data_IF_981211078130
#
_entry.id   IF_981211078130
#
_cell.length_a   1.000
_cell.length_b   1.000
_cell.length_c   1.000
_cell.angle_alpha   90.00
_cell.angle_beta   90.00
_cell.angle_gamma   90.00
#
_symmetry.space_group_name_H-M   'P 1'
#
loop_
_entity.id
_entity.type
_entity.pdbx_description
1 polymer ?
#
# COMPACT_ATOMS: atom_id res chain seq x y z
N UNK A 1 10.83 -24.55 -21.84
CA UNK A 1 10.02 -25.93 -20.38
C UNK A 1 8.81 -25.49 -19.83
N UNK A 2 7.71 -25.83 -20.67
CA UNK A 2 6.54 -25.96 -20.08
C UNK A 2 6.21 -25.85 -18.20
N UNK A 3 5.81 -24.81 -17.65
CA UNK A 3 6.00 -25.40 -16.28
C UNK A 3 4.38 -26.43 -15.92
N UNK A 4 4.88 -26.99 -14.98
CA UNK A 4 3.90 -27.68 -14.30
C UNK A 4 2.64 -27.17 -13.47
N UNK A 5 1.70 -26.75 -14.70
CA UNK A 5 0.15 -27.03 -13.86
C UNK A 5 -0.79 -28.01 -14.34
N UNK A 6 -0.85 -29.47 -13.50
CA UNK A 6 -1.34 -30.25 -13.77
C UNK A 6 -1.43 -31.26 -12.55
N UNK A 7 -0.67 -31.00 -12.02
CA UNK A 7 -0.95 -32.14 -10.45
C UNK A 7 -1.88 -32.47 -9.69
N UNK A 8 -2.73 -31.11 -9.50
CA UNK A 8 -3.95 -31.73 -8.73
C UNK A 8 -5.56 -32.70 -9.62
N UNK A 9 -5.55 -31.84 -10.64
CA UNK A 9 -6.26 -32.71 -11.06
C UNK A 9 -6.05 -34.03 -11.59
N UNK A 10 -4.99 -34.19 -11.97
CA UNK A 10 -4.97 -35.74 -11.98
C UNK A 10 -4.52 -36.60 -10.27
N UNK A 11 -4.64 -35.52 -9.52
CA UNK A 11 -4.63 -36.66 -8.04
C UNK A 11 -5.95 -37.04 -7.62
N UNK A 12 -6.98 -35.64 -7.99
CA UNK A 12 -8.31 -36.47 -7.84
C UNK A 12 -8.54 -37.26 -8.35
N UNK A 13 -8.62 -37.48 -9.84
CA UNK A 13 -9.18 -38.39 -10.68
C UNK A 13 -8.44 -40.01 -10.47
N UNK A 14 -7.16 -39.80 -10.14
CA UNK A 14 -6.22 -40.63 -9.35
C UNK A 14 -7.17 -41.66 -7.93
N UNK A 15 -7.37 -40.83 -7.08
CA UNK A 15 -7.84 -41.13 -5.76
C UNK A 15 -9.40 -41.85 -5.85
N UNK A 16 -10.35 -40.95 -7.01
CA UNK A 16 -11.64 -41.42 -7.18
C UNK A 16 -11.63 -43.01 -8.30
N UNK A 17 -10.24 -42.74 -8.96
CA UNK A 17 -10.39 -44.61 -9.62
C UNK A 17 -9.76 -45.54 -8.48
N UNK A 18 -9.03 -45.47 -7.65
CA UNK A 18 -8.32 -45.63 -6.85
C UNK A 18 -9.82 -46.44 -5.93
N UNK A 19 -10.11 -45.15 -5.28
CA UNK A 19 -11.71 -45.53 -4.42
C UNK A 19 -12.82 -46.55 -5.11
N UNK A 20 -12.92 -46.45 -6.65
CA UNK A 20 -14.12 -47.50 -7.48
C UNK A 20 -13.00 -48.72 -7.40
N UNK A 21 -12.25 -48.74 -7.21
CA UNK A 21 -11.11 -50.29 -7.62
C UNK A 21 -11.20 -50.68 -6.46
N UNK A 22 -11.23 -50.12 -5.15
CA UNK A 22 -11.38 -51.17 -4.05
C UNK A 22 -12.33 -52.40 -4.32
N UNK A 23 -11.81 -53.45 -3.62
CA UNK A 23 -13.00 -54.52 -3.76
C UNK A 23 -13.74 -54.42 -2.91
N UNK A 24 -14.37 -54.06 -1.98
CA UNK A 24 -15.14 -53.94 -1.18
C UNK A 24 -16.41 -52.81 -2.03
N UNK A 25 -15.85 -51.68 -2.69
CA UNK A 25 -16.67 -51.06 -3.29
C UNK A 25 -17.12 -51.82 -5.12
N UNK A 26 -16.37 -52.72 -4.87
CA UNK A 26 -16.73 -53.61 -6.17
C UNK A 26 -17.94 -54.67 -5.59
N UNK A 27 -17.82 -55.25 -4.60
CA UNK A 27 -18.65 -55.84 -4.05
C UNK A 27 -20.10 -55.33 -3.74
N UNK A 28 -20.02 -54.09 -2.81
CA UNK A 28 -21.14 -53.16 -3.08
C UNK A 28 -21.92 -53.27 -4.37
N UNK A 29 -21.37 -52.92 -5.32
CA UNK A 29 -21.84 -52.34 -6.74
C UNK A 29 -22.58 -54.17 -7.36
N UNK A 30 -21.99 -55.33 -7.49
CA UNK A 30 -22.32 -56.59 -7.91
C UNK A 30 -23.34 -56.85 -6.59
N UNK A 31 -23.73 -56.61 -5.37
CA UNK A 31 -24.92 -56.86 -4.66
C UNK A 31 -25.92 -56.04 -5.25
N UNK A 32 -25.87 -54.53 -5.31
CA UNK A 32 -27.10 -54.05 -6.16
C UNK A 32 -27.37 -54.55 -7.43
N UNK A 33 -26.49 -55.09 -8.64
CA UNK A 33 -27.16 -56.00 -9.82
C UNK A 33 -27.19 -57.20 -9.54
N UNK A 34 -28.61 -57.54 -8.49
CA UNK A 34 -29.41 -58.75 -8.66
C UNK A 34 -30.59 -57.93 -9.07
N UNK A 35 -31.31 -59.34 -9.42
CA UNK A 35 -32.71 -58.72 -9.68
C UNK A 35 -34.01 -58.21 -8.47
N UNK A 36 -33.97 -56.88 -8.32
CA UNK A 36 -34.60 -56.13 -7.92
C UNK A 36 -36.35 -56.78 -7.43
N UNK A 37 -36.64 -58.23 -6.72
CA UNK A 37 -37.58 -58.70 -6.50
C UNK A 37 -38.63 -58.19 -5.02
N UNK A 38 -38.61 -57.21 -4.77
CA UNK A 38 -39.17 -56.80 -4.57
C UNK A 38 -39.40 -55.10 -4.38
N UNK A 39 -41.20 -54.44 -4.25
CA UNK A 39 -41.20 -53.05 -4.31
C UNK A 39 -40.53 -52.62 -3.03
N UNK A 40 -39.62 -51.68 -3.98
CA UNK A 40 -38.83 -50.94 -2.84
C UNK A 40 -39.72 -49.64 -1.91
N UNK A 41 -39.81 -49.72 -0.42
CA UNK A 41 -40.86 -48.65 0.08
C UNK A 41 -40.84 -47.22 -0.45
N UNK A 42 -41.76 -46.39 -0.64
CA UNK A 42 -41.89 -45.04 -1.55
C UNK A 42 -40.95 -43.85 -0.34
N UNK A 43 -40.68 -44.53 1.06
CA UNK A 43 -39.81 -43.82 1.81
C UNK A 43 -38.26 -43.74 1.24
N UNK A 44 -38.17 -44.81 0.84
CA UNK A 44 -36.57 -44.61 0.89
C UNK A 44 -35.81 -44.40 -0.64
N UNK A 45 -37.05 -44.70 -1.61
CA UNK A 45 -37.18 -43.91 -3.03
C UNK A 45 -36.62 -42.06 -2.62
N UNK A 46 -37.68 -41.14 -2.00
CA UNK A 46 -37.51 -40.13 -2.45
C UNK A 46 -36.47 -39.57 -0.76
N UNK A 47 -35.73 -40.76 0.01
CA UNK A 47 -34.64 -40.60 0.53
C UNK A 47 -33.67 -40.14 -0.20
N UNK A 48 -33.41 -41.33 -1.46
CA UNK A 48 -32.32 -41.22 -2.22
C UNK A 48 -32.38 -39.66 -3.14
N UNK A 49 -33.67 -39.69 -3.89
CA UNK A 49 -33.65 -38.62 -4.56
C UNK A 49 -33.23 -37.28 -3.56
N UNK A 50 -33.45 -36.72 -2.43
CA UNK A 50 -33.33 -36.16 -2.09
C UNK A 50 -31.43 -35.66 -1.73
N UNK A 51 -31.43 -36.91 -1.40
CA UNK A 51 -29.70 -37.14 -1.04
C UNK A 51 -28.84 -36.56 -2.65
N UNK A 52 -30.11 -36.88 -3.42
CA UNK A 52 -28.98 -36.90 -5.08
C UNK A 52 -29.56 -35.11 -5.64
N UNK A 53 -30.57 -34.48 -5.26
CA UNK A 53 -30.77 -33.36 -5.49
C UNK A 53 -29.61 -32.31 -3.91
N UNK A 54 -28.93 -32.72 -3.54
CA UNK A 54 -28.61 -32.21 -2.62
C UNK A 54 -26.96 -32.00 -3.01
N UNK A 55 -26.80 -33.40 -3.46
CA UNK A 55 -25.18 -33.52 -3.99
C UNK A 55 -24.94 -32.80 -5.42
N UNK A 56 -26.11 -32.90 -5.84
CA UNK A 56 -25.91 -32.27 -7.17
C UNK A 56 -25.91 -30.85 -7.20
N UNK A 57 -26.33 -30.18 -6.04
CA UNK A 57 -26.58 -28.73 -5.98
C UNK A 57 -25.33 -28.42 -4.82
N UNK A 58 -24.33 -29.26 -4.36
CA UNK A 58 -23.41 -29.20 -3.73
C UNK A 58 -22.40 -29.06 -5.31
N UNK A 59 -22.41 -29.85 -5.66
CA UNK A 59 -21.51 -29.87 -7.00
C UNK A 59 -21.59 -28.37 -7.67
N UNK A 60 -22.47 -28.23 -8.00
CA UNK A 60 -23.19 -26.83 -9.01
C UNK A 60 -22.23 -25.55 -8.53
N UNK A 61 -22.20 -25.79 -6.80
CA UNK A 61 -21.84 -24.72 -5.99
C UNK A 61 -20.41 -24.74 -6.14
N UNK A 62 -19.53 -25.97 -6.03
CA UNK A 62 -18.43 -26.57 -6.21
C UNK A 62 -17.51 -25.63 -7.48
N UNK A 63 -17.88 -26.17 -8.41
CA UNK A 63 -17.74 -25.87 -9.77
C UNK A 63 -17.77 -23.78 -9.95
N UNK A 64 -18.77 -23.36 -9.36
CA UNK A 64 -18.79 -22.10 -9.46
C UNK A 64 -17.98 -21.37 -8.45
N UNK A 65 -17.50 -21.99 -7.33
CA UNK A 65 -16.10 -21.67 -6.08
C UNK A 65 -14.85 -22.27 -7.36
N UNK A 66 -14.79 -22.76 -7.36
CA UNK A 66 -13.19 -23.52 -8.91
C UNK A 66 -13.30 -22.23 -9.58
N UNK A 67 -14.09 -21.83 -10.26
CA UNK A 67 -14.08 -20.75 -11.17
C UNK A 67 -13.97 -19.50 -10.68
N UNK A 68 -14.50 -19.44 -9.51
CA UNK A 68 -14.13 -17.96 -8.45
C UNK A 68 -12.60 -17.80 -8.12
N UNK A 69 -11.96 -19.23 -8.08
CA UNK A 69 -10.64 -19.52 -7.48
C UNK A 69 -9.60 -19.58 -8.44
N UNK A 70 -9.77 -19.71 -9.66
CA UNK A 70 -9.43 -19.73 -10.86
C UNK A 70 -9.14 -18.08 -11.47
N UNK A 71 -10.44 -17.43 -11.60
CA UNK A 71 -10.19 -15.62 -11.42
C UNK A 71 -9.51 -15.45 -10.00
N UNK A 72 -9.44 -15.67 -8.89
CA UNK A 72 -8.86 -15.50 -8.41
C UNK A 72 -7.09 -15.25 -8.46
N UNK A 73 -6.58 -16.65 -8.69
CA UNK A 73 -5.40 -17.00 -9.46
C UNK A 73 -4.98 -15.94 -10.00
N UNK A 74 -5.38 -16.45 -11.59
CA UNK A 74 -5.51 -15.13 -12.24
C UNK A 74 -4.96 -13.46 -11.95
N UNK A 75 -6.23 -12.84 -10.93
CA UNK A 75 -5.78 -11.89 -10.51
C UNK A 75 -4.31 -11.46 -10.08
N UNK A 76 -4.26 -12.70 -9.11
CA UNK A 76 -2.74 -12.41 -8.53
C UNK A 76 -1.85 -12.86 -9.13
N UNK A 77 -1.81 -13.29 -10.17
CA UNK A 77 -0.43 -13.36 -10.97
C UNK A 77 -0.66 -12.04 -12.01
N UNK A 78 -1.85 -11.40 -12.16
CA UNK A 78 -1.64 -10.16 -12.66
C UNK A 78 -0.58 -8.89 -11.57
N UNK A 79 -1.55 -8.69 -10.65
CA UNK A 79 -0.90 -8.08 -9.69
C UNK A 79 0.47 -8.01 -9.25
N UNK A 80 1.19 -9.35 -9.45
CA UNK A 80 2.94 -9.58 -8.69
C UNK A 80 3.14 -8.86 -10.85
N UNK A 81 3.16 -9.25 -11.84
CA UNK A 81 3.46 -8.08 -13.07
C UNK A 81 3.19 -6.96 -12.91
N UNK A 82 1.71 -6.57 -12.71
CA UNK A 82 2.01 -5.24 -12.24
C UNK A 82 3.49 -4.47 -11.18
N UNK A 83 3.62 -4.87 -9.95
CA UNK A 83 4.44 -4.75 -9.31
C UNK A 83 5.68 -4.83 -9.79
N UNK A 84 6.36 -5.92 -10.82
CA UNK A 84 7.46 -6.61 -11.76
C UNK A 84 7.66 -4.82 -12.50
N UNK A 85 6.27 -4.49 -13.12
CA UNK A 85 6.73 -3.63 -14.15
C UNK A 85 6.54 -2.17 -13.76
N UNK A 86 6.51 -2.07 -12.22
CA UNK A 86 5.93 -0.65 -11.84
C UNK A 86 7.77 -0.67 -10.97
N UNK A 87 8.45 -1.71 -11.09
CA UNK A 87 9.79 -1.94 -10.26
C UNK A 87 10.46 -1.32 -11.25
N UNK A 88 10.61 -1.89 -12.36
CA UNK A 88 11.07 -1.54 -13.48
C UNK A 88 10.71 -0.43 -13.62
N UNK A 89 10.12 0.28 -14.34
CA UNK A 89 9.56 1.44 -14.51
C UNK A 89 10.56 2.58 -13.59
N UNK A 90 10.32 2.50 -12.02
CA UNK A 90 11.00 3.28 -11.21
C UNK A 90 12.57 3.23 -11.21
N UNK A 91 12.99 2.03 -11.59
CA UNK A 91 14.68 1.82 -12.15
C UNK A 91 14.96 2.51 -13.75
N UNK A 92 14.02 2.59 -14.33
CA UNK A 92 14.50 3.44 -15.66
C UNK A 92 14.08 4.22 -15.54
N UNK A 93 13.37 5.04 -14.54
CA UNK A 93 13.03 6.54 -14.44
C UNK A 93 14.28 7.18 -13.22
N UNK A 94 14.67 6.00 -12.98
CA UNK A 94 15.38 6.43 -11.15
C UNK A 94 17.08 6.71 -12.77
N UNK A 95 17.64 5.83 -13.66
CA UNK A 95 18.71 5.88 -14.62
C UNK A 95 18.58 7.32 -15.21
N UNK A 96 17.27 7.31 -15.60
CA UNK A 96 17.30 8.60 -16.63
C UNK A 96 17.53 9.74 -15.65
N UNK A 97 17.07 9.66 -14.19
CA UNK A 97 17.33 11.22 -13.50
C UNK A 97 18.57 11.74 -12.75
N UNK A 98 19.28 10.30 -13.08
CA UNK A 98 21.09 10.31 -12.51
C UNK A 98 21.31 12.05 -12.52
N UNK A 99 21.66 11.96 -14.06
CA UNK A 99 22.08 13.18 -14.92
C UNK A 99 21.50 14.36 -14.70
N UNK A 100 20.40 14.34 -14.21
CA UNK A 100 19.10 15.24 -14.29
C UNK A 100 19.53 16.05 -12.75
N UNK A 101 20.38 17.36 -12.86
CA UNK A 101 19.98 17.82 -11.38
C UNK A 101 19.36 19.34 -11.39
N UNK A 102 18.10 19.24 -10.38
CA UNK A 102 17.37 20.62 -10.40
C UNK A 102 18.00 21.72 -9.91
N UNK A 103 17.85 22.88 -10.13
CA UNK A 103 18.24 23.96 -9.79
C UNK A 103 16.69 24.75 -9.56
N UNK A 104 16.18 24.96 -8.06
CA UNK A 104 14.38 25.68 -8.04
C UNK A 104 15.63 27.28 -7.03
N UNK A 105 14.62 27.76 -7.06
CA UNK A 105 14.38 29.51 -6.76
C UNK A 105 15.56 29.96 -7.30
N UNK A 106 15.73 30.08 -8.90
CA UNK A 106 16.83 31.04 -9.47
C UNK A 106 15.35 31.92 -9.46
N UNK A 107 15.48 33.08 -9.92
CA UNK A 107 14.93 34.48 -9.73
C UNK A 107 15.15 34.55 -11.65
N UNK A 108 13.56 34.22 -12.20
CA UNK A 108 13.02 34.73 -13.71
C UNK A 108 14.09 35.79 -14.56
N UNK A 109 14.41 35.51 -15.34
CA UNK A 109 15.43 36.64 -15.64
C UNK A 109 16.74 36.71 -15.36
N UNK A 110 16.70 36.38 -14.30
CA UNK A 110 18.22 36.50 -13.90
C UNK A 110 19.29 35.25 -14.53
N UNK A 111 19.01 34.77 -15.51
CA UNK A 111 20.14 33.58 -16.10
C UNK A 111 20.36 34.06 -17.41
N UNK A 112 19.71 35.67 -17.91
CA UNK A 112 20.03 36.12 -19.18
C UNK A 112 19.74 35.37 -20.44
N UNK A 113 19.87 35.59 -21.27
CA UNK A 113 19.47 34.82 -22.37
C UNK A 113 20.29 33.12 -23.03
N UNK A 114 21.08 32.88 -22.50
CA UNK A 114 21.89 31.31 -22.17
C UNK A 114 21.60 31.08 -20.73
N UNK A 115 21.00 29.98 -20.34
CA UNK A 115 20.73 29.42 -19.25
C UNK A 115 22.04 28.67 -18.59
N UNK A 116 22.63 27.74 -19.82
CA UNK A 116 24.23 26.90 -19.60
C UNK A 116 25.13 27.56 -19.65
N UNK A 117 25.37 28.97 -20.36
CA UNK A 117 26.20 30.03 -19.90
C UNK A 117 26.32 30.29 -18.34
N UNK A 118 25.00 30.74 -18.13
CA UNK A 118 24.96 31.02 -16.49
C UNK A 118 25.29 29.71 -15.66
N UNK A 119 24.91 28.63 -15.82
CA UNK A 119 25.60 27.86 -15.04
C UNK A 119 26.68 27.90 -14.80
N UNK A 120 27.18 27.94 -16.11
CA UNK A 120 28.91 27.44 -16.08
C UNK A 120 29.71 28.58 -15.49
N UNK A 121 29.13 29.58 -15.64
CA UNK A 121 29.83 30.64 -14.57
C UNK A 121 29.48 30.27 -12.59
N UNK A 122 28.44 30.27 -12.89
CA UNK A 122 28.02 30.00 -11.42
C UNK A 122 28.35 29.02 -10.48
N UNK A 123 28.32 27.90 -11.40
CA UNK A 123 28.39 26.44 -10.35
C UNK A 123 30.23 26.87 -9.97
N UNK A 124 31.23 27.16 -10.70
CA UNK A 124 32.71 26.93 -10.22
C UNK A 124 32.85 28.28 -9.00
N UNK A 125 31.85 29.12 -9.05
CA UNK A 125 32.01 30.32 -8.36
C UNK A 125 31.42 29.75 -6.97
N UNK A 126 30.21 29.53 -6.73
CA UNK A 126 29.37 28.61 -5.47
C UNK A 126 29.63 27.30 -4.99
N UNK A 127 30.29 26.36 -5.74
CA UNK A 127 31.11 25.12 -5.47
C UNK A 127 32.44 25.29 -4.70
N UNK A 128 32.98 26.46 -5.09
CA UNK A 128 34.84 26.68 -4.96
C UNK A 128 35.30 25.60 -5.75
N UNK A 129 35.03 24.83 -6.66
CA UNK A 129 35.67 23.31 -7.37
C UNK A 129 36.48 24.17 -8.73
N UNK A 130 37.57 23.67 -8.92
CA UNK A 130 38.39 23.43 -9.88
C UNK A 130 38.15 22.33 -10.49
N UNK A 131 37.18 22.41 -11.53
CA UNK A 131 36.42 21.40 -12.05
C UNK A 131 37.79 20.65 -12.83
N UNK A 132 38.41 19.60 -13.34
CA UNK A 132 39.54 18.68 -13.97
C UNK A 132 39.10 19.49 -15.53
N UNK A 133 38.12 19.19 -16.20
CA UNK A 133 37.62 19.64 -17.25
C UNK A 133 36.33 20.61 -16.86
N UNK A 134 35.82 21.03 -18.75
CA UNK A 134 34.97 22.12 -18.66
C UNK A 134 33.84 21.45 -18.27
N UNK A 135 32.84 21.87 -17.27
CA UNK A 135 31.33 21.61 -17.21
C UNK A 135 30.81 21.58 -18.92
N UNK A 136 30.14 20.22 -18.79
CA UNK A 136 29.38 19.82 -20.34
C UNK A 136 28.00 19.50 -19.69
N UNK A 137 27.02 19.87 -20.31
CA UNK A 137 25.44 19.81 -20.10
C UNK A 137 24.82 19.35 -21.42
N UNK A 138 24.25 18.11 -21.46
CA UNK A 138 23.53 17.77 -22.95
C UNK A 138 22.73 18.89 -22.76
N UNK A 139 21.80 19.17 -21.77
CA UNK A 139 20.60 19.68 -21.73
C UNK A 139 20.12 20.76 -20.56
N UNK A 140 20.08 22.14 -20.65
CA UNK A 140 19.73 22.57 -19.42
C UNK A 140 18.27 24.13 -19.98
N UNK A 141 17.41 23.52 -19.35
CA UNK A 141 16.23 24.75 -19.33
C UNK A 141 15.39 24.42 -18.04
N UNK A 142 14.60 25.98 -18.40
CA UNK A 142 13.09 25.88 -17.38
C UNK A 142 12.35 24.78 -17.71
N UNK A 143 11.87 23.44 -16.87
CA UNK A 143 10.79 23.26 -16.24
C UNK A 143 8.78 23.38 -16.68
N UNK A 144 8.61 23.37 -17.42
CA UNK A 144 7.05 23.92 -17.27
C UNK A 144 6.95 25.11 -18.28
N UNK A 145 5.40 25.13 -18.10
CA UNK A 145 4.54 26.68 -19.02
C UNK A 145 5.37 27.93 -18.30
N UNK A 146 5.62 29.16 -18.74
CA UNK A 146 5.94 29.85 -18.07
C UNK A 146 4.39 30.79 -17.65
N UNK A 147 4.92 30.53 -16.44
CA UNK A 147 3.79 31.27 -14.83
C UNK A 147 3.46 32.82 -15.69
N UNK A 148 1.90 33.09 -15.98
CA UNK A 148 1.70 34.33 -15.75
C UNK A 148 1.89 34.73 -14.46
N UNK A 149 2.63 36.29 -14.60
CA UNK A 149 3.26 37.16 -12.90
C UNK A 149 2.69 37.04 -11.88
N UNK A 150 1.83 36.53 -11.56
CA UNK A 150 1.01 36.09 -10.19
C UNK A 150 1.33 34.85 -9.63
N UNK A 151 2.20 33.91 -9.61
CA UNK A 151 2.56 33.20 -8.82
C UNK A 151 4.26 33.47 -8.05
N UNK A 152 4.23 33.66 -6.91
CA UNK A 152 5.51 33.96 -6.57
C UNK A 152 6.84 33.17 -6.73
N UNK A 153 6.47 31.68 -7.23
CA UNK A 153 7.53 30.59 -7.24
C UNK A 153 8.66 30.95 -8.63
N UNK A 154 9.53 30.83 -8.79
CA UNK A 154 10.39 30.86 -9.92
C UNK A 154 10.07 29.16 -10.41
N UNK A 155 10.38 28.95 -11.86
CA UNK A 155 10.14 28.10 -12.61
C UNK A 155 11.98 27.17 -12.11
N UNK A 156 11.51 25.85 -12.09
CA UNK A 156 12.87 25.03 -11.97
C UNK A 156 13.45 25.11 -13.45
N UNK A 157 14.91 24.56 -12.93
CA UNK A 157 15.80 24.75 -14.38
C UNK A 157 16.25 23.30 -14.03
N UNK A 158 16.29 22.11 -15.11
CA UNK A 158 17.03 21.06 -14.89
C UNK A 158 18.20 21.32 -15.83
N UNK A 159 19.53 20.99 -15.47
CA UNK A 159 20.00 20.90 -16.16
C UNK A 159 21.22 19.39 -15.65
N UNK A 160 21.12 18.63 -17.23
CA UNK A 160 21.76 17.42 -17.82
C UNK A 160 23.22 17.18 -17.97
N UNK A 161 23.74 16.82 -16.63
CA UNK A 161 25.34 16.91 -16.88
C UNK A 161 25.37 15.69 -18.33
N UNK A 162 26.22 15.73 -18.85
CA UNK A 162 27.24 15.29 -19.74
C UNK A 162 27.74 13.78 -19.01
N UNK A 163 28.71 14.35 -17.85
CA UNK A 163 29.21 13.41 -17.18
C UNK A 163 28.66 13.58 -15.53
N UNK A 164 28.29 11.85 -15.48
CA UNK A 164 27.84 12.02 -13.82
C UNK A 164 28.61 11.94 -12.79
N UNK A 165 30.28 12.12 -13.24
CA UNK A 165 30.90 12.78 -11.87
C UNK A 165 30.78 13.76 -11.47
N UNK A 166 30.46 14.84 -12.79
CA UNK A 166 30.45 16.23 -12.58
C UNK A 166 28.85 16.83 -11.59
N UNK A 167 28.50 15.77 -12.05
CA UNK A 167 26.38 16.14 -11.43
C UNK A 167 26.34 15.60 -9.87
N UNK A 168 27.28 14.61 -9.15
CA UNK A 168 27.54 13.96 -8.15
C UNK A 168 28.45 14.73 -7.85
N UNK A 169 29.62 15.62 -8.11
CA UNK A 169 30.67 15.98 -7.54
C UNK A 169 29.51 18.00 -6.76
N UNK A 170 28.88 18.05 -7.96
CA UNK A 170 27.87 19.24 -7.61
C UNK A 170 26.90 19.53 -6.45
N UNK A 171 26.39 18.18 -6.42
CA UNK A 171 25.71 17.73 -5.22
C UNK A 171 26.76 17.62 -4.18
N UNK A 172 27.55 16.78 -4.24
CA UNK A 172 28.02 16.45 -2.97
C UNK A 172 28.62 17.42 -2.58
N UNK A 173 29.17 18.66 -2.94
CA UNK A 173 29.96 19.71 -2.47
C UNK A 173 28.73 20.61 -2.29
N UNK A 174 28.06 20.98 -2.88
CA UNK A 174 26.51 21.56 -2.38
C UNK A 174 26.35 21.48 -0.94
N UNK A 175 26.40 19.75 -0.84
CA UNK A 175 26.20 19.55 0.81
C UNK A 175 27.25 19.84 1.93
N UNK A 176 28.26 19.58 1.37
CA UNK A 176 29.57 19.89 2.34
C UNK A 176 29.92 21.33 2.21
N UNK A 177 29.49 22.36 1.99
CA UNK A 177 29.14 23.39 2.40
C UNK A 177 28.54 24.64 3.28
N UNK A 178 27.45 23.64 3.28
CA UNK A 178 26.36 24.10 4.18
C UNK A 178 25.70 25.25 3.22
N UNK A 179 24.48 25.59 3.92
CA UNK A 179 23.52 26.16 3.57
C UNK A 179 24.23 27.97 3.15
N UNK A 180 24.99 28.00 1.72
CA UNK A 180 25.10 29.36 1.00
C UNK A 180 23.49 30.36 1.13
N UNK A 181 23.86 31.54 1.35
CA UNK A 181 22.77 32.44 1.39
C UNK A 181 22.28 33.38 0.11
N UNK A 182 21.63 32.56 -0.74
CA UNK A 182 20.86 33.23 -1.34
C UNK A 182 19.25 32.62 -1.84
N UNK A 183 18.30 32.81 -0.58
CA UNK A 183 17.10 32.16 -0.94
C UNK A 183 17.06 30.84 -1.78
N UNK A 184 17.98 30.02 -1.04
CA UNK A 184 18.31 28.41 -1.39
C UNK A 184 18.01 27.57 -0.78
N UNK A 185 17.35 27.62 0.22
CA UNK A 185 17.31 26.10 1.30
C UNK A 185 16.17 25.13 1.37
N UNK A 186 15.10 25.66 0.21
CA UNK A 186 14.55 24.33 -0.47
C UNK A 186 15.36 23.68 -1.83
N UNK A 187 15.71 24.61 -2.53
CA UNK A 187 17.03 24.00 -3.49
C UNK A 187 17.68 22.82 -3.11
N UNK A 188 18.49 22.82 -2.12
CA UNK A 188 19.67 22.09 -1.56
C UNK A 188 19.02 20.98 -0.82
N UNK A 189 17.86 21.32 -0.29
CA UNK A 189 17.14 20.40 0.42
C UNK A 189 16.38 19.35 -0.35
N UNK A 190 16.02 20.00 -1.93
CA UNK A 190 15.52 19.04 -2.34
C UNK A 190 16.41 18.21 -3.44
N UNK A 191 17.45 18.29 -3.92
CA UNK A 191 18.04 18.23 -4.32
C UNK A 191 18.94 16.80 -3.76
N UNK A 192 19.15 17.09 -2.63
CA UNK A 192 20.08 16.11 -1.20
C UNK A 192 18.87 15.05 -0.72
N UNK A 193 17.47 15.34 -0.57
CA UNK A 193 16.75 14.41 -0.81
C UNK A 193 16.44 13.49 -2.24
N UNK A 194 16.53 13.71 -3.13
CA UNK A 194 16.66 13.37 -4.31
C UNK A 194 17.95 12.39 -4.46
N UNK A 195 18.81 12.68 -4.24
CA UNK A 195 20.40 11.63 -4.27
C UNK A 195 20.35 10.85 -2.87
N UNK A 196 20.08 11.47 -1.90
CA UNK A 196 19.46 9.98 -0.59
C UNK A 196 18.80 8.89 -1.34
N UNK A 197 17.43 10.01 -1.47
CA UNK A 197 16.68 8.69 -1.97
C UNK A 197 17.01 7.61 -3.49
N UNK A 198 18.13 8.04 -3.85
CA UNK A 198 18.71 7.47 -5.23
C UNK A 198 19.69 6.37 -4.75
N UNK A 199 20.26 6.87 -4.14
CA UNK A 199 21.56 6.20 -2.69
C UNK A 199 20.88 5.14 -1.94
N UNK A 200 19.60 5.48 -1.40
CA UNK A 200 19.23 4.12 -0.77
C UNK A 200 18.33 3.07 -1.34
N UNK A 201 17.78 3.65 -2.50
CA UNK A 201 17.45 2.72 -3.61
C UNK A 201 18.28 1.78 -4.65
N UNK A 202 19.28 2.57 -4.76
CA UNK A 202 20.42 1.13 -5.12
C UNK A 202 21.03 0.52 -4.13
N UNK A 203 21.30 0.73 -3.02
CA UNK A 203 22.01 -0.15 -1.80
C UNK A 203 20.81 -1.05 -1.66
N UNK A 204 19.12 -0.46 -1.11
CA UNK A 204 18.12 -1.54 -0.98
C UNK A 204 17.79 -2.34 -2.49
N UNK A 205 18.27 -1.91 -3.59
CA UNK A 205 18.47 -2.87 -5.00
C UNK A 205 19.16 -4.15 -4.72
N UNK A 206 20.46 -3.77 -4.20
CA UNK A 206 21.83 -4.51 -4.22
C UNK A 206 21.62 -5.71 -3.06
N UNK A 207 21.17 -5.16 -2.37
CA UNK A 207 20.55 -6.01 -0.56
C UNK A 207 19.40 -6.93 -1.46
N UNK A 208 18.21 -6.67 -2.04
CA UNK A 208 17.13 -6.84 -2.79
C UNK A 208 17.84 -8.14 -3.08
N UNK A 209 18.62 -8.20 -4.37
CA UNK A 209 19.22 -9.38 -5.32
C UNK A 209 19.65 -10.20 -4.37
N UNK A 210 20.87 -9.17 -3.39
CA UNK A 210 21.64 -10.47 -2.26
C UNK A 210 20.58 -11.64 -2.02
N UNK A 211 19.70 -10.89 -1.44
CA UNK A 211 18.94 -11.86 -0.37
C UNK A 211 17.48 -12.88 -1.53
N UNK A 212 17.48 -12.46 -2.36
CA UNK A 212 16.76 -13.42 -3.37
C UNK A 212 17.79 -14.36 -3.94
N UNK A 213 19.02 -14.04 -3.99
CA UNK A 213 19.66 -15.24 -4.65
C UNK A 213 20.37 -15.95 -3.51
N UNK A 214 20.24 -15.35 -1.89
CA UNK A 214 20.50 -16.41 -1.25
C UNK A 214 19.14 -17.61 -0.49
N UNK A 215 18.05 -17.28 -0.98
CA UNK A 215 16.51 -17.21 -0.99
C UNK A 215 16.97 -18.65 -1.58
N UNK A 216 17.29 -18.23 -3.06
CA UNK A 216 17.24 -19.66 -4.14
C UNK A 216 18.50 -20.32 -3.80
N UNK A 217 19.63 -20.08 -2.88
CA UNK A 217 20.73 -20.86 -2.61
C UNK A 217 20.16 -21.79 -1.76
N UNK A 218 19.32 -21.00 -1.02
CA UNK A 218 19.00 -21.91 0.45
C UNK A 218 17.58 -23.45 -0.36
N UNK A 219 17.10 -22.50 -0.88
CA UNK A 219 15.80 -23.86 -1.81
C UNK A 219 16.69 -24.54 -2.06
N UNK A 220 17.49 -24.52 -3.46
CA UNK A 220 18.38 -25.43 -4.06
C UNK A 220 18.85 -26.17 -3.04
N UNK A 221 19.46 -26.07 -2.02
CA UNK A 221 20.32 -26.98 -0.94
C UNK A 221 19.02 -27.37 -0.24
N UNK A 222 17.91 -27.29 0.06
CA UNK A 222 16.96 -27.66 0.75
C UNK A 222 16.04 -29.26 -0.01
N UNK A 223 16.05 -28.64 -1.59
CA UNK A 223 16.05 -29.84 -2.62
C UNK A 223 16.92 -30.79 -3.13
N UNK A 224 17.83 -30.62 -3.17
CA UNK A 224 19.18 -31.63 -3.07
C UNK A 224 19.28 -32.50 -1.38
N UNK A 225 19.13 -31.97 -0.63
CA UNK A 225 19.70 -32.69 0.59
C UNK A 225 18.28 -33.41 1.20
N UNK A 226 16.99 -33.01 0.53
CA UNK A 226 15.93 -33.48 1.23
C UNK A 226 15.98 -35.51 0.73
N UNK A 227 16.85 -36.01 0.22
CA UNK A 227 16.73 -37.71 0.14
C UNK A 227 17.73 -38.06 1.41
N UNK A 228 18.81 -37.56 1.73
CA UNK A 228 19.84 -38.03 2.32
C UNK A 228 19.76 -37.69 3.92
N UNK A 229 19.39 -38.83 4.94
CA UNK A 229 19.12 -38.63 6.21
C UNK A 229 19.90 -38.50 7.10
N UNK A 230 21.56 -38.35 6.68
CA UNK A 230 23.20 -38.08 7.07
C UNK A 230 23.16 -36.57 7.12
N UNK A 231 22.35 -35.58 6.03
CA UNK A 231 22.24 -34.47 6.67
C UNK A 231 21.69 -33.58 6.80
N UNK A 232 20.32 -34.56 7.65
CA UNK A 232 19.11 -33.73 8.73
C UNK A 232 19.54 -32.49 9.36
N UNK A 233 20.89 -32.09 9.88
CA UNK A 233 21.35 -31.47 10.81
C UNK A 233 21.52 -30.27 9.68
N UNK A 234 21.72 -30.27 8.81
CA UNK A 234 22.26 -29.11 7.84
C UNK A 234 21.01 -28.61 7.14
N UNK A 235 20.25 -29.63 6.37
CA UNK A 235 18.70 -29.10 6.26
C UNK A 235 17.87 -28.32 7.02
N UNK A 236 17.82 -28.59 8.53
CA UNK A 236 17.20 -28.09 9.32
C UNK A 236 17.85 -26.84 9.23
N UNK A 237 18.71 -26.77 9.71
CA UNK A 237 19.69 -25.04 9.59
C UNK A 237 19.34 -24.93 8.35
N UNK A 238 19.33 -24.98 6.84
CA UNK A 238 19.29 -24.39 6.01
C UNK A 238 17.55 -24.12 5.76
N UNK A 239 16.67 -24.66 6.35
CA UNK A 239 15.24 -24.53 6.47
C UNK A 239 15.24 -22.59 7.67
N UNK A 240 15.59 -22.86 8.90
CA UNK A 240 15.51 -22.16 9.32
C UNK A 240 16.07 -20.99 8.97
N UNK A 241 16.94 -21.23 8.07
CA UNK A 241 17.59 -19.59 8.05
C UNK A 241 16.60 -18.73 6.74
N UNK A 242 15.98 -19.83 6.00
CA UNK A 242 15.25 -19.94 5.03
C UNK A 242 13.86 -18.64 5.38
N UNK A 243 13.14 -19.63 6.49
CA UNK A 243 12.54 -19.18 7.38
C UNK A 243 12.42 -17.78 7.90
N UNK A 244 13.65 -17.74 8.52
CA UNK A 244 14.15 -16.26 9.16
C UNK A 244 13.94 -15.21 8.13
N UNK A 245 14.65 -15.46 6.73
CA UNK A 245 14.48 -14.29 5.50
C UNK A 245 12.97 -14.22 5.02
N UNK A 246 12.17 -15.80 5.15
CA UNK A 246 10.50 -15.14 5.03
C UNK A 246 9.93 -14.52 5.93
N UNK A 247 10.16 -14.45 7.29
CA UNK A 247 9.58 -13.87 8.47
C UNK A 247 10.10 -12.26 8.22
N UNK A 248 11.16 -11.91 7.59
CA UNK A 248 11.44 -10.65 7.86
C UNK A 248 11.27 -9.50 6.68
N UNK A 249 11.02 -10.51 5.22
CA UNK A 249 10.19 -10.66 3.91
C UNK A 249 8.73 -10.01 4.53
N UNK A 250 7.84 -11.02 5.44
CA UNK A 250 6.68 -10.90 5.75
C UNK A 250 6.64 -8.94 6.14
N UNK A 251 7.60 -9.13 7.34
CA UNK A 251 7.29 -7.96 8.41
C UNK A 251 7.29 -6.43 7.88
N UNK A 252 8.17 -6.89 6.15
CA UNK A 252 8.30 -5.40 5.83
C UNK A 252 7.59 -5.17 4.75
N UNK A 253 6.78 -6.37 4.05
CA UNK A 253 5.33 -6.42 3.59
C UNK A 253 4.32 -5.72 4.49
N UNK A 254 4.24 -6.48 5.85
CA UNK A 254 3.06 -5.70 6.83
C UNK A 254 3.22 -4.05 7.21
N UNK A 255 4.81 -3.67 7.01
CA UNK A 255 4.93 -2.15 7.36
C UNK A 255 4.51 -1.35 6.33
N UNK A 256 5.02 -1.56 5.20
CA UNK A 256 4.21 -1.27 4.08
C UNK A 256 3.18 -0.96 3.61
N UNK A 257 2.43 -1.37 3.87
CA UNK A 257 0.88 -1.80 3.92
C UNK A 257 0.38 -1.26 4.76
N UNK A 258 0.43 -0.79 6.24
CA UNK A 258 0.53 -0.26 6.95
C UNK A 258 0.80 1.24 6.95
N UNK A 259 1.83 1.81 6.02
CA UNK A 259 2.54 2.85 5.94
C UNK A 259 1.36 3.38 4.50
N UNK A 260 1.01 2.23 3.44
CA UNK A 260 0.14 2.78 2.58
C UNK A 260 -1.12 3.09 2.91
N UNK A 261 -1.91 2.12 3.92
CA UNK A 261 -2.72 2.94 4.52
C UNK A 261 -2.52 3.86 5.63
N UNK A 262 -1.93 3.99 6.24
CA UNK A 262 -1.48 5.63 6.70
C UNK A 262 -1.49 6.49 5.77
N UNK A 263 -0.81 6.34 4.35
CA UNK A 263 -0.76 7.62 3.31
C UNK A 263 -2.04 7.68 2.66
N UNK A 264 -2.73 6.54 2.33
CA UNK A 264 -3.94 6.37 1.35
C UNK A 264 -5.52 6.33 2.29
N UNK A 265 -4.85 6.16 3.52
CA UNK A 265 -6.55 5.39 4.25
C UNK A 265 -7.33 7.07 4.68
N UNK A 266 -8.02 6.78 5.16
CA UNK A 266 -9.25 7.63 5.79
C UNK A 266 -8.61 9.07 5.62
N UNK A 267 -9.18 9.87 4.39
CA UNK A 267 -8.45 11.49 4.17
C UNK A 267 -9.27 12.12 4.93
N UNK A 268 -10.53 12.04 5.46
CA UNK A 268 -11.36 12.72 6.22
C UNK A 268 -11.05 13.11 7.65
N UNK A 269 -10.45 11.57 8.44
CA UNK A 269 -10.11 11.38 9.68
C UNK A 269 -8.96 12.92 9.40
N UNK A 270 -8.21 12.77 8.26
CA UNK A 270 -6.67 13.56 8.59
C UNK A 270 -6.74 14.93 8.00
N UNK A 271 -7.85 15.07 7.49
CA UNK A 271 -8.47 16.49 7.00
C UNK A 271 -8.81 17.31 8.37
N UNK A 272 -9.91 16.30 8.91
CA UNK A 272 -9.94 16.72 10.35
C UNK A 272 -8.64 17.21 11.56
N UNK A 273 -8.22 16.72 11.68
CA UNK A 273 -7.11 16.60 12.59
C UNK A 273 -6.01 17.26 12.19
N UNK A 274 -5.88 17.77 10.79
CA UNK A 274 -4.67 18.45 10.32
C UNK A 274 -5.61 20.26 10.49
N UNK A 275 -7.04 20.12 10.26
CA UNK A 275 -7.54 21.62 10.35
C UNK A 275 -7.65 21.79 12.21
N UNK A 276 -7.98 20.54 12.77
CA UNK A 276 -8.19 20.88 14.54
C UNK A 276 -6.77 21.22 14.74
N UNK A 277 -5.39 20.89 14.12
CA UNK A 277 -3.89 21.55 14.45
C UNK A 277 -3.93 22.70 13.83
N UNK A 278 -4.46 23.47 12.80
CA UNK A 278 -4.68 24.77 12.16
C UNK A 278 -5.27 25.40 12.79
N UNK A 279 -6.37 25.29 13.54
CA UNK A 279 -7.33 26.10 14.09
C UNK A 279 -6.03 25.74 15.70
N UNK A 280 -5.89 26.64 16.38
CA UNK A 280 -5.03 26.80 17.39
C UNK A 280 -6.19 26.48 18.12
N UNK A 281 -6.67 25.40 18.98
CA UNK A 281 -7.98 24.66 19.83
C UNK A 281 -7.48 25.41 21.15
N UNK A 282 -7.85 26.98 20.97
CA UNK A 282 -8.28 28.27 21.91
C UNK A 282 -9.89 27.94 22.60
N UNK A 283 -9.84 27.52 23.35
CA UNK A 283 -11.45 27.36 24.27
C UNK A 283 -11.60 28.23 24.42
N UNK A 284 -13.02 29.14 24.49
CA UNK A 284 -13.15 30.18 25.00
C UNK A 284 -14.05 29.60 26.17
N UNK A 285 -13.45 29.88 27.10
CA UNK A 285 -14.01 30.28 28.57
C UNK A 285 -15.48 31.51 28.10
N UNK A 286 -16.18 31.26 29.41
CA UNK A 286 -17.77 31.38 29.21
C UNK A 286 -17.69 32.83 29.81
N UNK A 287 -16.63 33.27 29.75
CA UNK A 287 -15.67 34.85 30.27
C UNK A 287 -15.00 35.44 29.04
N UNK A 288 -15.03 34.60 27.94
CA UNK A 288 -14.31 34.94 26.12
C UNK A 288 -13.06 35.17 26.32
N UNK A 289 -12.19 34.37 27.13
CA UNK A 289 -10.64 34.77 27.49
C UNK A 289 -10.11 33.00 26.33
N UNK A 290 -9.13 32.76 25.64
CA UNK A 290 -8.71 31.63 25.15
C UNK A 290 -7.64 31.20 25.94
N UNK A 291 -8.32 29.88 26.34
CA UNK A 291 -7.36 28.81 27.23
C UNK A 291 -6.20 27.84 26.12
N UNK A 292 -5.39 27.78 26.37
CA UNK A 292 -4.72 27.35 25.36
C UNK A 292 -3.83 26.21 26.33
N UNK A 293 -4.02 26.13 27.48
CA UNK A 293 -3.04 25.41 28.02
C UNK A 293 -3.91 23.83 28.15
N UNK A 294 -3.64 22.53 28.25
CA UNK A 294 -4.16 20.92 28.17
C UNK A 294 -5.57 20.50 29.78
N UNK A 295 -4.69 21.30 30.91
CA UNK A 295 -5.12 20.97 31.90
C UNK A 295 -6.40 22.09 32.04
N UNK A 296 -5.80 23.21 31.91
CA UNK A 296 -6.96 24.00 31.93
C UNK A 296 -8.50 24.22 31.54
N UNK A 297 -7.98 23.57 30.06
CA UNK A 297 -9.44 22.92 28.89
C UNK A 297 -9.77 21.69 29.28
N UNK A 298 -9.45 21.17 30.30
CA UNK A 298 -9.84 20.18 30.75
C UNK A 298 -10.29 20.32 32.11
N UNK A 299 -10.14 21.17 32.86
CA UNK A 299 -10.64 21.85 34.19
C UNK A 299 -11.97 22.31 33.41
N UNK A 300 -12.11 23.57 32.50
CA UNK A 300 -13.02 23.92 32.25
C UNK A 300 -14.17 22.90 31.70
N UNK A 301 -13.79 22.35 30.88
CA UNK A 301 -15.04 21.06 30.30
C UNK A 301 -15.51 20.37 31.53
N UNK A 302 -14.85 20.06 32.82
CA UNK A 302 -15.05 19.67 33.82
C UNK A 302 -16.03 20.14 34.33
N UNK A 303 -15.70 22.07 34.34
CA UNK A 303 -17.05 22.67 34.78
C UNK A 303 -18.39 22.42 34.49
N UNK A 304 -18.20 22.79 32.72
CA UNK A 304 -18.96 22.78 31.93
C UNK A 304 -20.15 21.70 32.25
N UNK A 305 -19.64 20.75 32.00
CA UNK A 305 -20.57 19.25 32.54
C UNK A 305 -21.54 19.47 33.62
N UNK A 306 -20.05 19.18 34.89
CA UNK A 306 -21.15 19.48 35.49
C UNK A 306 -22.25 20.70 35.82
N UNK A 307 -21.61 21.73 35.33
CA UNK A 307 -23.46 22.70 35.45
C UNK A 307 -24.32 21.72 34.94
N UNK A 308 -23.93 21.53 33.72
CA UNK A 308 -24.81 21.00 32.44
C UNK A 308 -25.76 19.83 33.17
N UNK A 309 -25.22 19.02 34.07
CA UNK A 309 -25.61 17.98 34.37
C UNK A 309 -26.26 17.98 35.80
N UNK A 310 -26.01 18.78 36.37
CA UNK A 310 -26.19 19.84 37.84
C UNK A 310 -27.49 20.79 38.24
N UNK A 311 -27.29 21.47 36.86
CA UNK A 311 -29.18 21.69 36.66
C UNK A 311 -29.79 20.83 37.13
N UNK A 312 -30.31 21.12 38.37
CA UNK A 312 -31.79 20.61 38.76
C UNK A 312 -32.85 21.07 37.79
N UNK A 313 -33.29 20.68 37.53
CA UNK A 313 -34.77 20.72 36.46
C UNK A 313 -35.98 21.43 37.07
N UNK A 314 -35.57 22.66 36.97
CA UNK A 314 -37.19 23.14 37.96
C UNK A 314 -38.19 22.53 36.78
N UNK A 315 -39.17 21.68 37.00
CA UNK A 315 -39.82 21.18 35.98
C UNK A 315 -40.84 21.92 36.36
N UNK A 316 -41.21 23.02 35.52
CA UNK A 316 -42.06 24.45 34.87
C UNK A 316 -42.79 23.29 33.58
N UNK A 317 -43.59 22.51 34.78
CA UNK A 317 -44.44 21.59 33.30
C UNK A 317 -44.96 22.13 31.88
N UNK A 318 -45.39 23.15 32.91
CA UNK A 318 -46.51 24.78 31.72
C UNK A 318 -45.61 25.02 30.89
N UNK A 319 -44.16 25.05 31.29
CA UNK A 319 -43.66 25.38 29.95
C UNK A 319 -43.08 24.45 28.58
N UNK A 320 -42.62 23.13 29.07
CA UNK A 320 -42.38 21.99 28.29
C UNK A 320 -44.17 21.53 27.41
N UNK A 321 -45.38 21.73 27.99
CA UNK A 321 -46.42 21.33 27.12
C UNK A 321 -46.60 22.63 26.57
N UNK A 322 -46.47 23.65 26.88
CA UNK A 322 -46.66 24.52 25.61
C UNK A 322 -45.48 24.39 24.61
N UNK A 323 -44.26 23.73 25.04
CA UNK A 323 -43.28 23.84 23.80
C UNK A 323 -43.59 22.69 22.75
N UNK A 324 -44.14 21.56 23.67
CA UNK A 324 -44.36 20.24 22.32
C UNK A 324 -46.00 20.92 22.00
N UNK A 325 -46.63 21.76 22.31
CA UNK A 325 -47.59 21.80 21.78
C UNK A 325 -47.56 22.94 20.50
N UNK A 326 -46.24 23.68 20.44
CA UNK A 326 -45.70 24.33 19.31
C UNK A 326 -44.87 23.77 18.38
N UNK A 327 -44.41 22.37 18.61
CA UNK A 327 -43.94 21.61 17.87
C UNK A 327 -45.22 20.91 16.74
N UNK A 328 -44.70 21.56 15.98
CA UNK A 328 -45.34 20.25 15.07
C UNK A 328 -44.48 19.26 14.36
N UNK A 329 -44.89 18.21 15.01
CA UNK A 329 -44.57 16.87 14.69
C UNK A 329 -45.44 15.96 12.89
N UNK A 330 -44.43 15.86 12.55
CA UNK A 330 -45.55 15.01 11.24
C UNK A 330 -45.60 13.68 12.06
N UNK A 331 -46.75 13.29 11.68
CA UNK A 331 -47.45 12.42 12.22
C UNK A 331 -47.87 11.50 10.53
N UNK A 332 -47.03 9.83 10.62
CA UNK A 332 -46.86 9.05 10.26
C UNK A 332 -48.30 8.71 9.92
N UNK A 333 -48.80 8.55 9.39
CA UNK A 333 -49.84 8.34 8.59
C UNK A 333 -49.88 6.77 7.98
N UNK A 334 -50.05 5.64 8.01
CA UNK A 334 -50.13 4.62 7.86
C UNK A 334 -49.44 3.58 7.87
N UNK A 335 -49.80 2.31 8.42
CA UNK A 335 -48.52 0.81 8.56
C UNK A 335 -48.21 0.23 7.39
N UNK A 336 -47.02 0.69 6.99
CA UNK A 336 -45.96 0.37 6.60
C UNK A 336 -45.13 -0.96 6.65
N UNK A 337 -46.49 -2.37 6.96
CA UNK A 337 -45.91 -3.67 6.91
C UNK A 337 -44.66 -4.01 5.67
N UNK A 338 -43.61 -3.66 5.55
CA UNK A 338 -42.51 -4.65 5.05
C UNK A 338 -42.39 -5.60 5.30
N UNK A 339 -42.93 -6.76 4.57
CA UNK A 339 -42.91 -8.28 4.63
C UNK A 339 -41.05 -8.31 4.02
N UNK A 340 -40.36 -9.01 5.09
CA UNK A 340 -39.32 -9.99 4.18
C UNK A 340 -39.79 -11.17 4.04
N UNK A 341 -39.88 -11.54 3.08
CA UNK A 341 -40.21 -13.49 2.51
C UNK A 341 -38.93 -13.57 1.91
#
# INVERSE_FOLDING_TARGET
MPSGKSSGKHSLQLLFSEAIAQPKFMAAQLALSGPVTSPAEPRAVDATDRILQETTAVGRRLEAMDLKISDLTTLLEQDAELRSLRAKITDLEDRSWRDNVHFLSIPEHKEGSDIKAFLKSVLPELTGLVFSLPLAFQRVHRIGPLHKATSGQPRPIIACFLRHDQSHLVISMAWSQGPYSLEGHELLWAAAKATIRGQLMRDSAIANTRRRDQQRALADCIALTTHDYTLTPCLEQAKMELNTLFTSCAEYALQRLRDRHYEHGEKAGRLLAALLHQCEMALHSATGSFITHPQAIADEFGRFYLTLYSLVMVEDQDRLSTFLEKANFPCLSGPSRGRHQ
#
